data_IF_091975113710
#
_entry.id   IF_091975113710
#
_cell.length_a   1.000
_cell.length_b   1.000
_cell.length_c   1.000
_cell.angle_alpha   90.00
_cell.angle_beta   90.00
_cell.angle_gamma   90.00
#
_symmetry.space_group_name_H-M   'P 1'
#
loop_
_entity.id
_entity.type
_entity.pdbx_description
1 polymer ?
#
# COMPACT_ATOMS: atom_id res chain seq x y z
N UNK A 1 -14.37 25.65 7.39
CA UNK A 1 -13.98 24.71 6.33
C UNK A 1 -15.06 23.52 6.23
N UNK A 2 -14.74 23.05 4.84
CA UNK A 2 -15.76 22.33 4.15
C UNK A 2 -15.93 20.24 4.31
N UNK A 3 -16.73 19.38 5.53
CA UNK A 3 -15.97 18.95 5.53
C UNK A 3 -15.80 17.68 4.54
N UNK A 4 -15.76 18.00 3.56
CA UNK A 4 -14.97 17.00 2.31
C UNK A 4 -13.69 17.73 2.49
N UNK A 5 -13.33 18.85 2.35
CA UNK A 5 -12.09 19.27 2.20
C UNK A 5 -11.31 18.81 3.85
N UNK A 6 -11.88 18.57 4.95
CA UNK A 6 -11.01 18.13 6.06
C UNK A 6 -10.87 16.33 6.08
N UNK A 7 -12.17 15.83 5.30
CA UNK A 7 -11.82 14.29 5.11
C UNK A 7 -10.79 13.57 4.15
N UNK A 8 -10.70 15.08 3.41
CA UNK A 8 -9.96 14.73 2.40
C UNK A 8 -8.13 14.54 2.61
N UNK A 9 -8.02 15.63 3.54
CA UNK A 9 -6.85 16.07 4.43
C UNK A 9 -6.23 14.41 5.23
N UNK A 10 -7.51 14.07 6.02
CA UNK A 10 -7.49 13.06 6.88
C UNK A 10 -6.65 11.82 5.92
N UNK A 11 -7.21 11.75 5.10
CA UNK A 11 -7.09 10.36 4.32
C UNK A 11 -6.02 10.56 3.78
N UNK A 12 -5.57 11.53 2.89
CA UNK A 12 -4.05 12.18 2.64
C UNK A 12 -2.82 11.47 3.84
N UNK A 13 -2.98 12.07 5.02
CA UNK A 13 -2.31 12.13 6.32
C UNK A 13 -1.89 10.82 6.66
N UNK A 14 -3.48 9.72 7.06
CA UNK A 14 -3.47 8.41 6.91
C UNK A 14 -3.24 7.44 6.06
N UNK A 15 -2.49 7.85 4.38
CA UNK A 15 -2.48 6.80 3.31
C UNK A 15 -0.74 7.24 3.51
N UNK A 16 -0.16 8.19 4.08
CA UNK A 16 1.10 8.70 3.87
C UNK A 16 2.01 7.52 4.10
N UNK A 17 2.32 7.29 5.55
CA UNK A 17 2.80 5.84 6.02
C UNK A 17 2.85 4.60 5.16
N UNK A 18 1.72 4.60 4.14
CA UNK A 18 0.97 3.22 4.24
C UNK A 18 2.07 3.46 2.26
N UNK A 19 1.62 4.05 1.78
CA UNK A 19 2.80 4.86 0.37
C UNK A 19 4.39 5.07 0.84
N UNK A 20 4.71 4.85 1.70
CA UNK A 20 5.93 5.37 2.51
C UNK A 20 6.72 3.41 2.57
N UNK A 21 5.92 2.66 3.09
CA UNK A 21 6.12 1.29 3.24
C UNK A 21 6.25 0.86 2.06
N UNK A 22 5.34 1.46 1.02
CA UNK A 22 5.77 0.25 -0.32
C UNK A 22 6.27 1.16 -0.88
N UNK A 23 7.14 1.47 -0.44
CA UNK A 23 7.98 2.74 -1.53
C UNK A 23 9.29 1.99 -1.64
N UNK A 24 9.61 1.00 -0.84
CA UNK A 24 10.58 0.22 -1.02
C UNK A 24 10.24 -1.40 -2.57
N UNK A 25 11.35 -1.92 -3.15
CA UNK A 25 11.04 -2.70 -4.09
C UNK A 25 10.75 -3.99 -3.55
N UNK A 26 11.37 -4.14 -2.06
CA UNK A 26 11.40 -6.10 -1.50
C UNK A 26 10.12 -6.00 -0.50
N UNK A 27 9.68 -4.75 0.39
CA UNK A 27 8.29 -4.76 0.80
C UNK A 27 7.38 -5.02 0.29
N UNK A 28 7.55 -4.17 -1.21
CA UNK A 28 6.35 -4.17 -2.32
C UNK A 28 6.08 -5.82 -2.82
N UNK A 29 7.15 -6.25 -2.71
CA UNK A 29 7.25 -8.07 -3.50
C UNK A 29 6.63 -9.03 -2.41
N UNK A 30 6.98 -8.48 -1.45
CA UNK A 30 6.49 -9.17 -0.17
C UNK A 30 4.85 -9.09 -0.13
N UNK A 31 4.65 -7.83 -0.20
CA UNK A 31 3.04 -7.38 -0.22
C UNK A 31 2.47 -8.36 -1.12
N UNK A 32 2.86 -7.90 -2.57
CA UNK A 32 2.27 -9.25 -3.66
C UNK A 32 2.26 -10.38 -3.36
N UNK A 33 3.75 -10.45 -2.84
CA UNK A 33 3.35 -12.52 -2.14
C UNK A 33 2.42 -12.89 -1.22
N UNK A 34 1.73 -11.90 -0.22
CA UNK A 34 0.90 -12.09 0.70
C UNK A 34 -0.06 -12.29 0.03
N UNK A 35 -0.46 -11.41 -1.00
CA UNK A 35 -1.34 -11.16 -1.69
C UNK A 35 -1.84 -12.34 -2.52
N UNK A 36 -0.94 -12.69 -3.33
CA UNK A 36 -1.27 -13.76 -4.05
C UNK A 36 -1.90 -14.95 -3.34
N UNK A 37 -0.43 -15.25 -2.90
CA UNK A 37 -0.53 -16.75 -1.76
C UNK A 37 -1.42 -16.72 -0.81
N UNK A 38 -1.48 -16.09 0.12
CA UNK A 38 -2.20 -15.71 1.29
C UNK A 38 -1.59 -16.00 2.44
N UNK A 39 -1.32 -16.33 3.95
CA UNK A 39 -0.25 -16.03 4.78
C UNK A 39 0.90 -17.04 4.38
N UNK A 40 1.97 -16.46 4.93
CA UNK A 40 3.13 -17.57 4.46
C UNK A 40 4.56 -17.32 5.84
N UNK A 41 4.78 -18.46 6.28
CA UNK A 41 5.95 -17.74 7.30
C UNK A 41 7.17 -17.20 6.67
N UNK A 42 7.94 -16.30 7.48
CA UNK A 42 9.29 -15.90 7.23
C UNK A 42 10.18 -16.87 6.08
N UNK A 43 10.13 -18.66 6.50
CA UNK A 43 10.71 -19.02 5.50
C UNK A 43 10.22 -19.18 4.08
N UNK A 44 8.83 -19.26 3.60
CA UNK A 44 8.78 -19.10 2.67
C UNK A 44 8.58 -17.97 1.83
N UNK A 45 8.18 -16.64 2.30
CA UNK A 45 8.83 -15.25 1.92
C UNK A 45 10.21 -14.86 1.72
N UNK A 46 11.41 -15.56 2.30
CA UNK A 46 13.08 -15.32 2.04
C UNK A 46 13.37 -16.03 0.66
N UNK A 47 12.32 -17.26 0.31
CA UNK A 47 12.75 -18.28 -0.37
C UNK A 47 13.31 -17.22 -2.13
N UNK A 48 12.47 -16.31 -1.97
CA UNK A 48 12.10 -15.39 -3.75
C UNK A 48 12.80 -14.16 -3.31
N UNK A 49 13.07 -14.08 -2.18
CA UNK A 49 14.09 -12.37 -2.27
C UNK A 49 15.72 -12.62 -2.21
N UNK A 50 16.79 -11.41 -2.82
CA UNK A 50 17.67 -11.43 -2.69
C UNK A 50 18.25 -10.93 -1.46
N UNK A 51 17.60 -11.23 -0.14
CA UNK A 51 17.95 -10.20 1.46
C UNK A 51 17.86 -11.41 2.58
N UNK A 52 18.51 -11.13 3.18
CA UNK A 52 18.96 -12.01 4.12
C UNK A 52 17.62 -12.20 4.92
N UNK A 53 17.18 -13.21 5.44
CA UNK A 53 16.30 -13.58 6.80
C UNK A 53 15.77 -12.53 7.63
N UNK A 54 16.68 -11.98 8.29
CA UNK A 54 16.69 -10.94 9.01
C UNK A 54 16.60 -9.49 8.07
N UNK A 55 16.79 -9.73 7.50
CA UNK A 55 16.56 -8.37 6.85
C UNK A 55 14.73 -8.37 6.18
N UNK A 56 14.20 -9.45 5.73
CA UNK A 56 13.16 -9.91 5.79
C UNK A 56 12.69 -9.66 6.97
N UNK A 57 12.82 -10.14 8.04
CA UNK A 57 12.11 -9.91 9.20
C UNK A 57 12.10 -7.97 9.80
N UNK A 58 13.21 -7.48 9.19
CA UNK A 58 12.71 -5.92 9.44
C UNK A 58 11.40 -5.01 8.55
N UNK A 59 12.14 -5.63 7.46
CA UNK A 59 10.49 -5.33 6.00
C UNK A 59 9.26 -5.98 6.77
N UNK A 60 9.19 -7.07 7.45
CA UNK A 60 7.66 -7.41 7.60
C UNK A 60 7.23 -6.15 9.22
N UNK A 61 8.48 -5.96 10.05
CA UNK A 61 8.13 -5.24 10.88
C UNK A 61 7.87 -3.74 10.50
N UNK A 62 8.33 -3.10 9.69
CA UNK A 62 7.83 -1.63 8.60
C UNK A 62 6.64 -2.28 8.25
N UNK A 63 6.04 -3.42 7.60
CA UNK A 63 5.05 -3.19 6.92
C UNK A 63 3.94 -3.27 8.34
N UNK A 64 4.02 -4.02 9.26
CA UNK A 64 3.47 -4.10 10.27
C UNK A 64 3.07 -2.47 10.71
N UNK A 65 4.23 -1.95 11.05
CA UNK A 65 4.06 -0.78 11.84
C UNK A 65 2.76 0.55 10.60
N UNK A 66 3.29 -0.09 9.77
CA UNK A 66 2.25 0.29 8.70
C UNK A 66 0.83 0.17 8.54
N UNK A 67 0.86 -0.81 9.49
CA UNK A 67 -0.60 -1.42 9.10
C UNK A 67 -1.00 -2.31 7.94
N UNK A 68 -0.07 -2.83 6.88
CA UNK A 68 -0.06 -4.09 5.83
C UNK A 68 0.07 -5.24 6.55
N UNK A 69 0.77 -5.76 7.50
CA UNK A 69 1.06 -6.94 7.67
C UNK A 69 1.02 -7.11 9.16
N UNK A 70 1.02 -8.19 9.79
CA UNK A 70 0.67 -8.70 10.79
C UNK A 70 0.98 -10.42 11.34
N UNK A 71 1.87 -10.56 12.06
CA UNK A 71 2.30 -11.66 12.55
C UNK A 71 1.26 -12.47 13.01
N UNK A 72 0.79 -13.84 12.98
CA UNK A 72 0.02 -15.00 13.64
C UNK A 72 0.33 -16.14 13.59
N UNK A 73 0.23 -16.65 14.80
CA UNK A 73 0.66 -18.93 15.05
C UNK A 73 -0.42 -19.09 14.45
N UNK A 74 0.14 -20.33 13.77
CA UNK A 74 -0.28 -21.27 13.41
C UNK A 74 0.68 -22.52 13.93
N UNK A 75 -0.05 -23.34 15.34
CA UNK A 75 0.59 -24.06 15.75
C UNK A 75 2.19 -23.77 16.35
N UNK A 76 3.29 -24.42 15.92
CA UNK A 76 4.79 -23.63 16.40
C UNK A 76 5.11 -22.43 15.44
N UNK A 77 4.53 -22.52 14.28
CA UNK A 77 4.92 -21.51 13.39
C UNK A 77 4.62 -20.37 13.12
N UNK A 78 5.09 -19.40 12.76
CA UNK A 78 4.82 -18.10 12.80
C UNK A 78 4.72 -17.42 11.44
N UNK A 79 3.77 -16.72 10.81
CA UNK A 79 3.26 -16.75 9.82
C UNK A 79 2.88 -15.33 9.46
N UNK A 80 2.81 -14.43 8.25
CA UNK A 80 2.41 -13.36 8.59
C UNK A 80 1.31 -13.22 7.23
N UNK A 81 0.51 -12.22 7.50
CA UNK A 81 -0.53 -12.24 6.46
C UNK A 81 -0.85 -10.57 6.33
N UNK A 82 -1.43 -10.37 4.82
CA UNK A 82 -1.66 -9.38 4.36
C UNK A 82 -2.62 -8.63 5.30
N UNK A 83 -2.58 -7.20 6.34
CA UNK A 83 -4.28 -6.84 6.56
C UNK A 83 -4.31 -5.56 5.63
N UNK A 84 -5.73 -5.90 5.16
CA UNK A 84 -6.27 -5.49 3.79
C UNK A 84 -6.94 -3.93 4.06
N UNK A 85 -7.39 -3.37 4.99
CA UNK A 85 -7.82 -2.50 5.31
C UNK A 85 -6.69 -1.24 5.73
N UNK A 86 -5.73 -1.15 5.65
CA UNK A 86 -4.91 0.04 5.12
C UNK A 86 -5.08 0.58 3.71
N UNK A 87 -4.99 -0.79 3.06
CA UNK A 87 -4.99 -1.01 1.68
C UNK A 87 -5.90 -0.48 1.04
N UNK A 88 -6.66 -0.94 1.37
CA UNK A 88 -8.34 -0.28 0.92
C UNK A 88 -8.10 1.19 1.12
N UNK A 89 -8.03 1.73 2.12
CA UNK A 89 -7.57 3.21 2.12
C UNK A 89 -6.68 3.89 1.64
N UNK A 90 -5.44 3.19 1.11
CA UNK A 90 -5.02 3.98 0.38
C UNK A 90 -5.13 3.62 -1.28
N UNK A 91 -6.10 2.69 -1.89
CA UNK A 91 -6.63 2.70 -2.82
C UNK A 91 -7.87 3.71 -3.09
N UNK A 92 -8.38 4.05 -2.13
CA UNK A 92 -9.54 5.26 -2.39
C UNK A 92 -8.43 6.45 -2.42
N UNK A 93 -7.80 6.93 -1.77
CA UNK A 93 -6.56 7.89 -1.79
C UNK A 93 -6.30 8.27 -3.54
N UNK A 94 -5.64 6.74 -3.82
CA UNK A 94 -5.19 6.76 -5.07
C UNK A 94 -6.19 7.13 -6.27
N UNK A 95 -7.55 6.86 -5.97
CA UNK A 95 -8.65 7.01 -6.76
C UNK A 95 -9.37 8.53 -6.43
N UNK A 96 -8.54 8.95 -5.67
CA UNK A 96 -9.24 10.56 -5.86
C UNK A 96 -7.82 11.47 -6.13
N UNK A 97 -6.74 11.14 -6.10
CA UNK A 97 -5.81 11.78 -6.90
C UNK A 97 -5.49 11.42 -8.27
N UNK A 98 -6.11 10.29 -8.96
CA UNK A 98 -6.41 9.78 -10.55
C UNK A 98 -7.22 10.49 -10.78
N UNK A 99 -9.23 10.34 -10.12
CA UNK A 99 -9.91 11.62 -10.41
C UNK A 99 -9.55 12.84 -10.55
N UNK A 100 -8.86 13.52 -9.59
CA UNK A 100 -8.22 15.10 -9.75
C UNK A 100 -7.81 15.19 -11.06
N UNK A 101 -6.49 14.10 -11.87
CA UNK A 101 -5.99 14.18 -12.60
C UNK A 101 -6.66 14.17 -13.77
N UNK A 102 -7.62 13.23 -13.84
CA UNK A 102 -8.67 13.18 -15.16
C UNK A 102 -9.52 13.84 -15.26
N UNK A 103 -9.85 14.99 -14.21
CA UNK A 103 -10.27 16.22 -13.98
C UNK A 103 -9.60 17.24 -14.91
N UNK A 104 -8.67 17.84 -14.42
CA UNK A 104 -7.59 18.01 -15.12
C UNK A 104 -7.09 18.16 -16.52
N UNK A 105 -6.71 17.11 -16.75
CA UNK A 105 -6.96 16.31 -18.33
C UNK A 105 -7.66 16.38 -19.31
N UNK A 106 -8.68 16.41 -18.66
CA UNK A 106 -10.53 16.73 -19.48
C UNK A 106 -10.81 17.91 -19.59
N UNK A 107 -10.27 19.00 -18.57
CA UNK A 107 -10.54 20.49 -18.89
C UNK A 107 -9.37 21.11 -19.95
N UNK A 108 -8.26 20.50 -19.83
CA UNK A 108 -7.58 20.95 -20.95
C UNK A 108 -7.46 20.20 -22.70
N UNK A 109 -8.17 19.43 -22.61
CA UNK A 109 -8.50 18.73 -23.37
C UNK A 109 -9.54 19.61 -24.12
N UNK A 110 -11.06 19.68 -23.52
CA UNK A 110 -11.96 20.66 -23.82
C UNK A 110 -11.12 21.82 -24.30
N UNK A 111 -10.25 22.31 -23.64
CA UNK A 111 -10.02 23.75 -24.31
C UNK A 111 -8.95 23.78 -25.69
N UNK A 112 -7.97 22.44 -25.78
CA UNK A 112 -7.87 22.22 -27.09
C UNK A 112 -8.93 22.50 -28.04
N UNK A 113 -9.62 21.53 -27.73
CA UNK A 113 -10.83 20.99 -29.04
C UNK A 113 -11.49 22.07 -29.35
N UNK A 114 -11.66 23.39 -27.88
CA UNK A 114 -13.05 24.58 -28.75
C UNK A 114 -11.64 25.32 -29.01
N UNK A 115 -10.53 25.68 -29.57
CA UNK A 115 -9.81 26.64 -29.98
C UNK A 115 -9.75 26.06 -31.66
N UNK A 116 -9.72 27.08 -32.11
CA UNK A 116 -10.04 26.91 -34.02
C UNK A 116 -8.78 26.34 -34.57
#
# INVERSE_FOLDING_TARGET
MSPARSGAAARLRESAPVFAALGDATRLRLVARLSADGPLSITRLSEDVEVTRQAVTKHLLALEAAGLARPRRRGREQIWELETRRLAQARQTLDFISGQWDAVIGRLKAFVEATP
#
